data_IF_245719739264
#
_entry.id   IF_245719739264
#
_cell.length_a   1.000
_cell.length_b   1.000
_cell.length_c   1.000
_cell.angle_alpha   90.00
_cell.angle_beta   90.00
_cell.angle_gamma   90.00
#
_symmetry.space_group_name_H-M   'P 1'
#
loop_
_entity.id
_entity.type
_entity.pdbx_description
1 polymer ?
#
# COMPACT_ATOMS: atom_id res chain seq x y z
N UNK A 1 -17.86 8.13 5.72
CA UNK A 1 -16.00 6.87 6.14
C UNK A 1 -15.75 5.98 7.33
N UNK A 2 -16.04 5.89 8.42
CA UNK A 2 -16.43 4.74 9.25
C UNK A 2 -17.18 3.67 8.64
N UNK A 3 -18.51 3.67 8.11
CA UNK A 3 -18.98 2.86 7.63
C UNK A 3 -18.94 2.08 6.25
N UNK A 4 -17.93 3.00 5.86
CA UNK A 4 -17.31 2.38 4.74
C UNK A 4 -16.25 1.48 4.55
N UNK A 5 -15.19 1.59 5.41
CA UNK A 5 -14.52 0.55 6.67
C UNK A 5 -14.84 -0.48 6.74
N UNK A 6 -15.94 -0.48 7.24
CA UNK A 6 -17.00 -1.91 7.90
C UNK A 6 -17.41 -2.79 6.67
N UNK A 7 -17.31 -1.82 5.49
CA UNK A 7 -18.34 -3.02 4.75
C UNK A 7 -16.85 -3.32 3.86
N UNK A 8 -16.02 -3.22 3.83
CA UNK A 8 -14.59 -3.46 3.04
C UNK A 8 -14.44 -4.74 4.11
N UNK A 9 -14.00 -4.36 5.44
CA UNK A 9 -13.75 -5.78 6.32
C UNK A 9 -14.60 -7.18 6.33
N UNK A 10 -16.00 -6.79 6.18
CA UNK A 10 -16.68 -8.03 5.78
C UNK A 10 -16.55 -8.32 4.43
N UNK A 11 -16.45 -8.02 3.50
CA UNK A 11 -16.24 -9.01 2.14
C UNK A 11 -15.08 -9.96 2.70
N UNK A 12 -14.13 -9.68 3.19
CA UNK A 12 -12.46 -10.77 3.10
C UNK A 12 -13.59 -11.83 4.29
N UNK A 13 -14.31 -11.77 5.10
CA UNK A 13 -14.71 -12.95 5.29
C UNK A 13 -15.61 -13.60 5.22
N UNK A 14 -15.90 -13.99 4.24
CA UNK A 14 -16.64 -14.62 3.08
C UNK A 14 -16.05 -15.50 2.25
N UNK A 15 -15.88 -17.18 2.73
CA UNK A 15 -15.58 -18.50 1.84
C UNK A 15 -13.80 -18.83 2.25
N UNK A 16 -14.31 -18.83 3.51
CA UNK A 16 -13.33 -20.14 3.54
C UNK A 16 -13.74 -21.35 3.86
N UNK A 17 -14.20 -22.27 2.48
CA UNK A 17 -14.29 -23.23 1.81
C UNK A 17 -13.31 -23.87 1.70
N UNK A 18 -13.43 -25.08 2.49
CA UNK A 18 -12.12 -26.24 3.07
C UNK A 18 -12.29 -26.79 1.34
N UNK A 19 -11.23 -25.88 0.49
CA UNK A 19 -11.24 -26.92 -1.03
C UNK A 19 -10.90 -28.26 -0.92
N UNK A 20 -11.55 -29.21 -1.14
CA UNK A 20 -11.40 -30.86 -1.32
C UNK A 20 -10.81 -31.12 -2.30
N UNK A 21 -9.17 -31.26 -2.30
CA UNK A 21 -8.44 -32.27 -3.08
C UNK A 21 -9.14 -33.02 -3.84
N UNK A 22 -9.94 -33.43 -4.46
CA UNK A 22 -10.68 -34.81 -5.18
C UNK A 22 -9.93 -35.34 -6.24
N UNK A 23 -9.32 -36.83 -5.87
CA UNK A 23 -8.46 -36.90 -7.59
C UNK A 23 -9.89 -38.31 -7.63
N UNK A 24 -9.27 -38.38 -9.02
CA UNK A 24 -10.33 -39.03 -9.47
C UNK A 24 -9.56 -40.59 -10.68
N UNK A 25 -9.85 -41.92 -10.77
CA UNK A 25 -9.22 -42.58 -12.15
C UNK A 25 -9.62 -42.09 -13.41
N UNK A 26 -9.39 -41.44 -14.59
CA UNK A 26 -9.25 -41.48 -15.72
C UNK A 26 -8.96 -42.11 -16.69
N UNK A 27 -9.11 -42.19 -17.70
CA UNK A 27 -8.48 -42.56 -19.12
C UNK A 27 -8.59 -41.23 -19.95
N UNK A 28 -7.24 -41.08 -20.58
CA UNK A 28 -7.48 -39.94 -21.53
C UNK A 28 -6.80 -40.44 -22.77
N UNK A 29 -6.77 -39.91 -24.34
CA UNK A 29 -5.96 -40.82 -25.26
C UNK A 29 -4.73 -39.38 -25.41
N UNK A 30 -4.07 -40.47 -25.79
CA UNK A 30 -2.62 -39.50 -25.49
C UNK A 30 -1.76 -40.52 -27.42
N UNK A 31 -1.47 -39.52 -28.50
CA UNK A 31 -0.92 -40.15 -29.08
C UNK A 31 -1.85 -41.02 -29.70
N UNK A 32 -3.33 -40.91 -29.93
CA UNK A 32 -4.10 -41.69 -30.54
C UNK A 32 -4.52 -42.82 -30.08
N UNK A 33 -3.90 -43.35 -28.72
CA UNK A 33 -3.98 -44.38 -27.92
C UNK A 33 -4.56 -44.32 -26.22
N UNK A 34 -5.57 -45.10 -25.87
CA UNK A 34 -5.90 -44.71 -24.39
C UNK A 34 -4.77 -44.83 -23.26
N UNK A 35 -4.24 -44.04 -22.46
CA UNK A 35 -3.67 -44.34 -21.72
C UNK A 35 -4.44 -43.85 -19.94
N UNK A 36 -4.05 -44.53 -18.96
CA UNK A 36 -4.86 -44.74 -17.88
C UNK A 36 -3.93 -43.70 -16.76
N UNK A 37 -4.63 -43.37 -15.99
CA UNK A 37 -4.34 -41.91 -15.33
C UNK A 37 -4.68 -41.25 -14.25
N UNK A 38 -4.79 -40.32 -13.73
CA UNK A 38 -4.91 -39.45 -12.75
C UNK A 38 -5.64 -38.13 -12.73
N UNK A 39 -6.49 -37.59 -12.74
CA UNK A 39 -7.18 -36.40 -12.74
C UNK A 39 -7.62 -35.66 -11.68
N UNK A 40 -7.37 -34.06 -11.31
CA UNK A 40 -8.00 -33.40 -10.22
C UNK A 40 -8.52 -32.12 -10.96
N UNK A 41 -9.40 -31.96 -10.49
CA UNK A 41 -10.26 -30.39 -10.44
C UNK A 41 -9.99 -29.58 -9.37
N UNK A 42 -9.57 -29.13 -10.39
CA UNK A 42 -9.15 -27.39 -9.25
C UNK A 42 -9.83 -25.84 -9.76
N UNK A 43 -10.27 -25.49 -8.68
CA UNK A 43 -10.76 -23.87 -9.09
C UNK A 43 -9.86 -23.06 -9.38
N UNK A 44 -9.01 -22.72 -10.59
CA UNK A 44 -8.64 -21.37 -11.25
C UNK A 44 -8.55 -21.52 -12.65
N UNK A 45 -8.68 -20.71 -13.63
CA UNK A 45 -8.19 -20.32 -15.17
C UNK A 45 -7.24 -21.41 -15.71
N UNK A 46 -7.48 -21.93 -16.56
CA UNK A 46 -6.95 -22.78 -17.52
C UNK A 46 -5.29 -22.54 -17.39
N UNK A 47 -5.03 -21.22 -17.88
CA UNK A 47 -3.50 -20.81 -17.31
C UNK A 47 -2.58 -20.43 -16.35
N UNK A 48 -3.34 -20.00 -15.32
CA UNK A 48 -2.37 -20.09 -13.81
C UNK A 48 -2.67 -21.55 -13.54
N UNK A 49 -3.30 -22.58 -13.69
CA UNK A 49 -3.32 -24.06 -13.32
C UNK A 49 -2.23 -24.35 -14.09
N UNK A 50 -2.59 -24.45 -16.08
CA UNK A 50 -1.24 -24.90 -16.31
C UNK A 50 -0.04 -24.21 -16.11
N UNK A 51 -0.01 -23.16 -16.04
CA UNK A 51 1.48 -23.09 -15.37
C UNK A 51 2.11 -23.44 -13.73
N UNK A 52 1.48 -23.16 -13.45
CA UNK A 52 1.59 -23.64 -11.80
C UNK A 52 1.92 -25.59 -11.69
N UNK A 53 1.41 -26.31 -12.54
CA UNK A 53 1.73 -27.44 -13.31
C UNK A 53 2.74 -27.76 -14.26
N UNK A 54 2.79 -26.88 -15.15
CA UNK A 54 4.28 -26.82 -15.48
C UNK A 54 5.28 -26.66 -14.50
N UNK A 55 5.20 -25.82 -14.02
CA UNK A 55 6.74 -25.53 -12.76
C UNK A 55 6.86 -26.59 -11.75
N UNK A 56 5.68 -27.31 -11.67
CA UNK A 56 5.74 -28.52 -10.60
C UNK A 56 6.35 -29.76 -11.32
N UNK A 57 5.65 -30.15 -12.86
CA UNK A 57 5.97 -31.64 -13.48
C UNK A 57 7.69 -31.46 -13.57
N UNK A 58 7.99 -29.99 -13.88
CA UNK A 58 9.90 -30.08 -14.39
C UNK A 58 10.49 -30.69 -13.14
N UNK A 59 10.17 -30.83 -11.84
CA UNK A 59 11.36 -31.38 -11.04
C UNK A 59 10.89 -33.02 -11.46
N UNK A 60 10.05 -33.56 -12.29
CA UNK A 60 10.28 -34.72 -12.58
C UNK A 60 10.97 -35.10 -14.32
N UNK A 61 11.18 -34.33 -14.48
CA UNK A 61 12.42 -34.21 -15.76
C UNK A 61 12.05 -32.89 -17.39
N UNK A 62 12.47 -33.42 -18.06
CA UNK A 62 12.23 -32.12 -19.02
C UNK A 62 11.24 -32.58 -19.90
N UNK A 63 10.33 -31.56 -19.46
CA UNK A 63 8.80 -31.46 -20.18
C UNK A 63 9.05 -30.70 -21.47
N UNK A 64 8.63 -31.97 -22.50
CA UNK A 64 8.27 -31.65 -23.94
C UNK A 64 6.34 -31.55 -24.28
N UNK A 65 6.16 -30.74 -24.92
CA UNK A 65 5.37 -31.06 -25.33
C UNK A 65 4.61 -31.68 -26.93
N UNK A 66 3.35 -32.67 -26.93
CA UNK A 66 3.11 -33.22 -27.72
C UNK A 66 1.74 -32.77 -28.62
N UNK A 67 1.39 -31.77 -29.05
CA UNK A 67 0.30 -31.37 -29.72
C UNK A 67 -0.75 -30.63 -27.88
N UNK A 68 -1.58 -31.42 -27.64
CA UNK A 68 -2.12 -31.11 -26.85
C UNK A 68 -2.47 -32.41 -25.45
N UNK A 69 -0.96 -32.50 -25.64
CA UNK A 69 -0.48 -33.50 -24.28
C UNK A 69 0.97 -32.92 -23.95
N UNK A 70 1.50 -32.88 -22.87
CA UNK A 70 2.96 -33.30 -22.14
C UNK A 70 3.64 -34.22 -21.99
N UNK A 71 5.10 -34.50 -22.34
CA UNK A 71 5.53 -35.61 -21.67
C UNK A 71 7.00 -35.37 -21.37
N UNK A 72 7.26 -36.46 -20.42
CA UNK A 72 8.66 -36.62 -19.68
C UNK A 72 9.05 -37.70 -19.85
N UNK A 73 10.27 -37.71 -20.97
CA UNK A 73 10.96 -39.25 -21.28
C UNK A 73 11.76 -39.57 -19.90
N UNK A 74 11.82 -40.48 -19.15
CA UNK A 74 13.04 -41.24 -18.55
C UNK A 74 12.14 -40.15 -16.56
N UNK A 75 11.12 -40.14 -16.39
CA UNK A 75 10.91 -39.60 -15.20
C UNK A 75 11.42 -40.12 -14.32
N UNK A 76 11.49 -38.74 -12.81
CA UNK A 76 11.88 -39.20 -11.77
C UNK A 76 10.49 -39.27 -10.77
N UNK A 77 9.71 -40.30 -10.60
CA UNK A 77 8.60 -40.71 -10.04
C UNK A 77 8.79 -40.67 -8.43
N UNK A 78 8.27 -40.18 -7.25
CA UNK A 78 8.76 -40.64 -6.12
C UNK A 78 10.11 -40.79 -5.36
N UNK A 79 11.05 -40.23 -6.25
CA UNK A 79 12.18 -39.93 -6.09
C UNK A 79 13.54 -41.48 -6.56
N UNK A 80 12.42 -42.24 -7.23
CA UNK A 80 12.84 -43.06 -8.62
C UNK A 80 13.66 -42.57 -9.80
N UNK A 81 14.43 -42.82 -10.26
CA UNK A 81 14.49 -42.53 -12.11
C UNK A 81 14.38 -43.10 -12.52
N UNK A 82 13.49 -43.37 -13.93
CA UNK A 82 12.98 -44.52 -14.41
C UNK A 82 13.33 -44.01 -16.08
N UNK A 83 14.33 -45.52 -16.04
CA UNK A 83 15.59 -45.52 -17.39
C UNK A 83 14.30 -46.05 -18.68
N UNK A 84 13.01 -46.04 -18.72
CA UNK A 84 12.29 -46.82 -19.33
C UNK A 84 11.01 -45.82 -19.28
N UNK A 85 10.07 -45.97 -20.01
CA UNK A 85 8.60 -45.39 -19.86
C UNK A 85 8.16 -43.87 -20.31
N UNK A 86 7.18 -43.12 -20.34
CA UNK A 86 6.67 -41.86 -21.08
C UNK A 86 5.69 -41.42 -19.79
N UNK A 87 5.82 -40.54 -18.97
CA UNK A 87 4.96 -39.79 -17.97
C UNK A 87 4.15 -39.15 -19.35
N UNK A 88 2.66 -39.22 -19.08
CA UNK A 88 2.14 -37.57 -19.80
C UNK A 88 1.27 -36.72 -19.27
N UNK A 89 0.99 -35.81 -19.11
CA UNK A 89 0.15 -35.28 -18.54
C UNK A 89 -0.79 -34.03 -19.89
N UNK A 90 -2.05 -33.63 -19.31
CA UNK A 90 -2.83 -32.75 -20.03
C UNK A 90 -3.60 -32.00 -18.86
N UNK A 91 -3.73 -30.42 -19.69
CA UNK A 91 -4.10 -29.83 -18.44
C UNK A 91 -5.98 -29.16 -19.47
N UNK A 92 -6.70 -29.45 -19.07
CA UNK A 92 -8.47 -28.81 -19.14
C UNK A 92 -9.29 -28.22 -18.82
N UNK A 93 -9.64 -26.92 -18.90
CA UNK A 93 -10.04 -26.36 -18.07
C UNK A 93 -11.19 -24.86 -18.93
N UNK A 94 -11.89 -24.14 -18.15
CA UNK A 94 -12.41 -23.11 -18.44
C UNK A 94 -12.15 -21.62 -17.94
N UNK A 95 -12.52 -20.48 -17.45
CA UNK A 95 -12.21 -19.80 -16.50
C UNK A 95 -12.24 -20.05 -14.99
N UNK A 96 -13.17 -20.88 -14.51
CA UNK A 96 -13.51 -20.88 -13.13
C UNK A 96 -12.97 -22.28 -12.33
N UNK A 97 -12.69 -23.08 -13.69
CA UNK A 97 -12.34 -24.14 -12.92
C UNK A 97 -11.67 -25.14 -14.31
N UNK A 98 -10.64 -25.81 -13.56
CA UNK A 98 -9.34 -26.58 -14.54
C UNK A 98 -9.01 -27.75 -14.16
N UNK A 99 -9.30 -28.68 -14.80
CA UNK A 99 -8.29 -30.48 -14.88
C UNK A 99 -7.35 -30.44 -14.91
N UNK A 100 -6.23 -30.65 -14.44
CA UNK A 100 -5.39 -31.52 -14.67
C UNK A 100 -5.38 -33.05 -14.70
N UNK A 101 -4.78 -33.46 -15.30
CA UNK A 101 -4.47 -35.02 -15.82
C UNK A 101 -3.14 -35.25 -15.84
N UNK A 102 -3.07 -36.46 -15.13
CA UNK A 102 -1.43 -37.21 -15.59
C UNK A 102 -1.68 -38.63 -15.63
N UNK A 103 -0.63 -39.65 -16.35
CA UNK A 103 -1.02 -40.76 -16.79
C UNK A 103 0.28 -41.69 -17.56
N UNK A 104 0.65 -42.96 -17.57
CA UNK A 104 1.48 -43.38 -18.02
C UNK A 104 0.60 -44.48 -18.81
N UNK A 105 1.29 -44.93 -19.87
CA UNK A 105 0.60 -46.04 -20.91
C UNK A 105 1.61 -47.47 -20.40
N UNK A 106 0.77 -47.99 -19.51
CA UNK A 106 1.29 -49.89 -19.39
C UNK A 106 2.40 -50.25 -20.10
N UNK A 107 2.32 -50.45 -21.41
CA UNK A 107 3.03 -50.55 -22.56
C UNK A 107 4.47 -50.66 -22.79
N UNK A 108 4.46 -48.99 -21.95
CA UNK A 108 6.18 -48.60 -22.51
C UNK A 108 6.70 -48.52 -20.91
N UNK A 109 6.39 -49.38 -20.23
CA UNK A 109 6.89 -49.41 -18.86
C UNK A 109 7.41 -50.90 -18.49
N UNK A 110 8.27 -51.48 -18.30
CA UNK A 110 9.03 -52.97 -18.53
C UNK A 110 9.06 -52.84 -17.10
N UNK A 111 8.33 -52.43 -16.43
CA UNK A 111 9.03 -52.45 -14.72
C UNK A 111 7.61 -53.29 -14.15
N UNK A 112 8.33 -54.33 -13.01
CA UNK A 112 7.06 -54.98 -12.53
C UNK A 112 5.92 -54.68 -12.11
N UNK A 113 6.03 -54.13 -11.31
CA UNK A 113 5.00 -53.26 -10.68
C UNK A 113 4.87 -51.65 -11.34
N UNK A 114 3.87 -51.80 -12.40
CA UNK A 114 3.19 -50.58 -13.00
C UNK A 114 1.92 -50.20 -11.83
N UNK A 115 1.73 -51.12 -11.07
CA UNK A 115 0.79 -50.22 -9.95
C UNK A 115 1.28 -49.43 -8.81
N UNK A 116 2.59 -49.42 -8.82
CA UNK A 116 3.45 -48.65 -7.92
C UNK A 116 3.58 -47.25 -8.68
N UNK A 117 4.05 -47.13 -9.88
CA UNK A 117 3.48 -45.99 -10.52
C UNK A 117 2.46 -45.47 -10.90
N UNK A 118 1.31 -45.99 -11.12
CA UNK A 118 -0.14 -45.37 -10.67
C UNK A 118 -0.03 -45.25 -9.56
N UNK A 119 -0.07 -45.71 -8.36
CA UNK A 119 -0.26 -45.05 -7.13
C UNK A 119 0.55 -43.88 -6.82
N UNK A 120 2.15 -43.73 -7.34
CA UNK A 120 2.55 -42.71 -7.27
C UNK A 120 1.91 -41.60 -7.79
N UNK A 121 1.94 -41.86 -9.10
CA UNK A 121 0.84 -40.73 -9.95
C UNK A 121 -0.23 -40.23 -9.18
N UNK A 122 -0.63 -40.79 -8.29
CA UNK A 122 -2.18 -40.46 -8.09
C UNK A 122 -1.52 -39.41 -6.54
N UNK A 123 -0.65 -39.63 -5.81
CA UNK A 123 -0.22 -39.25 -4.83
C UNK A 123 0.88 -37.62 -5.44
N UNK A 124 0.88 -37.82 -6.49
CA UNK A 124 1.70 -36.83 -7.04
C UNK A 124 0.59 -35.40 -7.60
N UNK A 125 -0.35 -36.05 -8.18
CA UNK A 125 -1.48 -35.12 -8.90
C UNK A 125 -2.18 -34.51 -7.59
N UNK A 126 -2.66 -35.48 -6.44
CA UNK A 126 -2.85 -34.90 -5.25
C UNK A 126 -2.34 -33.77 -4.17
N UNK A 127 -1.01 -33.91 -4.47
CA UNK A 127 0.41 -33.11 -4.13
C UNK A 127 0.05 -31.70 -4.46
N UNK A 128 0.02 -31.91 -6.15
CA UNK A 128 0.24 -30.57 -6.40
C UNK A 128 -1.10 -30.13 -6.87
N UNK A 129 -2.58 -30.43 -6.46
CA UNK A 129 -3.84 -29.92 -6.18
C UNK A 129 -4.14 -29.22 -4.79
N UNK A 130 -3.37 -29.70 -3.65
CA UNK A 130 -2.79 -29.09 -2.59
C UNK A 130 -1.83 -28.17 -2.36
N UNK A 131 -0.48 -28.22 -3.27
CA UNK A 131 0.38 -27.22 -3.53
C UNK A 131 -0.22 -25.76 -4.01
N UNK A 132 -1.16 -26.60 -5.29
CA UNK A 132 -1.60 -25.16 -6.10
C UNK A 132 -2.65 -23.89 -5.04
N UNK A 133 -3.47 -25.14 -4.06
CA UNK A 133 -4.18 -24.40 -3.51
C UNK A 133 -3.63 -23.67 -2.37
N UNK A 134 -2.43 -23.95 -1.87
CA UNK A 134 -1.10 -23.51 -0.70
C UNK A 134 -1.03 -22.12 -1.33
N UNK A 135 -0.12 -22.26 -2.10
CA UNK A 135 0.23 -21.29 -3.27
C UNK A 135 -0.55 -20.09 -3.57
N UNK A 136 -2.15 -19.89 -3.86
CA UNK A 136 -3.20 -19.09 -4.00
C UNK A 136 -3.53 -18.57 -2.42
N UNK A 137 -3.32 -19.24 -1.43
CA UNK A 137 -4.05 -18.28 -0.04
C UNK A 137 -3.01 -18.01 0.25
N UNK A 138 -1.71 -18.15 0.10
CA UNK A 138 -0.26 -17.37 0.35
C UNK A 138 -0.29 -16.41 -0.25
N UNK A 139 -0.56 -16.65 -1.48
CA UNK A 139 -0.63 -15.05 -2.39
C UNK A 139 -1.27 -13.86 -2.18
N UNK A 140 -2.82 -14.40 -1.44
CA UNK A 140 -3.88 -13.68 -0.71
C UNK A 140 -3.13 -13.53 0.55
N UNK A 141 -2.45 -13.94 1.27
CA UNK A 141 -1.70 -13.73 2.79
C UNK A 141 -0.85 -12.66 2.34
N UNK A 142 0.01 -12.59 1.35
CA UNK A 142 1.22 -11.84 0.76
C UNK A 142 0.51 -10.56 0.67
N UNK A 143 -0.45 -10.28 -0.39
CA UNK A 143 -1.47 -9.16 -0.66
C UNK A 143 -1.95 -8.64 0.58
N UNK A 144 -2.77 -9.42 1.64
CA UNK A 144 -3.17 -8.59 2.20
C UNK A 144 -2.25 -8.07 3.44
N UNK A 145 -0.79 -8.63 3.60
CA UNK A 145 -0.15 -8.20 4.58
C UNK A 145 0.25 -6.84 3.73
N UNK A 146 0.61 -6.90 2.14
CA UNK A 146 0.92 -5.72 1.44
C UNK A 146 0.13 -4.47 1.62
N UNK A 147 -1.24 -4.83 1.69
CA UNK A 147 -2.42 -3.53 2.18
C UNK A 147 -2.27 -3.15 3.48
N UNK A 148 -2.05 -4.06 4.27
CA UNK A 148 -2.06 -3.71 5.69
C UNK A 148 -0.88 -2.65 5.91
N UNK A 149 0.10 -3.18 5.47
CA UNK A 149 1.65 -2.25 5.66
C UNK A 149 1.43 -0.98 5.25
N UNK A 150 0.43 -0.45 3.86
CA UNK A 150 0.31 0.15 3.20
C UNK A 150 -0.42 1.51 4.20
N UNK A 151 -1.45 1.03 4.49
CA UNK A 151 -2.12 1.20 5.55
C UNK A 151 -1.70 2.02 6.67
N UNK A 152 -0.69 0.68 7.51
CA UNK A 152 -0.01 1.47 8.66
C UNK A 152 0.85 2.71 8.52
N UNK A 153 1.53 2.91 7.14
CA UNK A 153 2.36 3.48 6.55
C UNK A 153 1.84 5.48 6.59
N UNK A 154 0.51 4.81 5.94
CA UNK A 154 -0.79 5.99 5.92
C UNK A 154 -0.98 6.68 7.19
N UNK A 155 -1.28 5.70 8.28
CA UNK A 155 -1.47 6.13 9.06
C UNK A 155 -0.68 6.91 10.15
N UNK A 156 0.69 6.63 10.03
CA UNK A 156 1.80 6.81 10.40
C UNK A 156 1.73 8.69 10.03
N UNK A 157 1.82 8.56 8.52
CA UNK A 157 1.76 9.98 8.04
C UNK A 157 1.05 11.02 8.78
N UNK A 158 -0.10 10.42 8.90
CA UNK A 158 -1.90 11.30 9.44
C UNK A 158 -1.35 11.21 11.22
N UNK A 159 -0.08 10.60 11.77
CA UNK A 159 -0.39 11.05 12.98
C UNK A 159 0.72 12.36 13.16
N UNK A 160 2.36 12.18 11.86
CA UNK A 160 2.68 13.32 12.33
C UNK A 160 2.24 14.69 11.59
N UNK A 161 1.62 14.67 10.82
CA UNK A 161 0.78 15.70 10.51
C UNK A 161 0.30 16.26 11.45
N UNK A 162 -0.78 15.43 12.23
CA UNK A 162 -1.44 16.10 13.07
C UNK A 162 -1.08 16.84 14.24
N UNK A 163 0.47 16.22 14.72
CA UNK A 163 1.53 16.40 15.77
C UNK A 163 2.26 17.93 15.36
N UNK A 164 2.49 17.71 14.06
CA UNK A 164 2.93 18.97 13.09
C UNK A 164 2.13 20.22 13.10
N UNK A 165 0.39 19.94 13.02
CA UNK A 165 -0.64 20.93 12.64
C UNK A 165 -0.87 21.06 14.39
N UNK A 166 -0.48 20.48 15.54
CA UNK A 166 -0.99 21.12 16.60
C UNK A 166 0.02 21.80 17.08
N UNK A 167 1.41 22.18 17.07
CA UNK A 167 2.20 22.38 17.09
C UNK A 167 2.09 23.72 16.69
N UNK A 168 2.02 23.69 15.39
CA UNK A 168 1.95 25.30 14.29
C UNK A 168 0.53 26.31 15.31
N UNK A 169 -0.57 25.38 15.78
CA UNK A 169 -1.57 25.67 16.53
C UNK A 169 -1.29 26.53 17.44
N UNK A 170 -0.66 25.59 18.85
CA UNK A 170 0.27 26.43 19.63
C UNK A 170 1.10 27.23 19.64
N UNK A 171 1.98 27.19 18.58
CA UNK A 171 2.71 28.93 18.36
C UNK A 171 1.78 30.07 18.05
N UNK A 172 1.13 29.62 16.93
CA UNK A 172 0.34 30.75 16.45
C UNK A 172 -0.92 31.78 17.48
N UNK A 173 -1.42 30.79 18.90
CA UNK A 173 -1.61 31.18 19.99
C UNK A 173 -0.98 31.76 21.02
N UNK A 174 0.47 31.44 20.49
CA UNK A 174 1.16 32.36 21.63
C UNK A 174 1.85 33.29 21.05
N UNK A 175 1.74 33.48 19.70
CA UNK A 175 2.22 34.65 18.57
C UNK A 175 0.77 35.48 18.56
N UNK A 176 -0.83 34.70 18.72
CA UNK A 176 -1.75 35.91 18.71
C UNK A 176 -1.55 36.54 20.33
N UNK A 177 -1.06 36.00 21.55
CA UNK A 177 -1.07 36.84 22.68
C UNK A 177 0.13 37.70 22.94
N UNK A 178 1.08 37.60 22.36
CA UNK A 178 2.18 38.41 21.94
C UNK A 178 1.93 39.69 21.21
N UNK A 179 1.23 39.56 20.15
CA UNK A 179 1.11 40.66 19.10
C UNK A 179 -0.39 41.42 19.90
N UNK A 180 -1.30 41.13 20.74
CA UNK A 180 -2.20 41.38 21.64
C UNK A 180 -1.48 42.54 22.67
N UNK A 181 -0.67 41.98 23.29
CA UNK A 181 0.48 42.74 24.29
C UNK A 181 0.63 43.61 23.72
N UNK A 182 1.37 43.85 22.36
CA UNK A 182 2.02 44.78 21.61
C UNK A 182 1.37 46.30 20.94
N UNK A 183 0.12 45.52 20.61
CA UNK A 183 -1.08 46.39 20.33
C UNK A 183 -1.40 47.38 21.48
N UNK A 184 -1.57 46.61 23.07
CA UNK A 184 -1.93 47.42 23.62
C UNK A 184 -0.84 48.11 24.30
N UNK A 185 0.09 48.06 24.16
CA UNK A 185 1.66 48.62 24.19
C UNK A 185 1.35 50.16 23.62
N UNK A 186 1.28 49.76 21.94
CA UNK A 186 1.13 50.92 21.25
C UNK A 186 0.08 51.52 21.76
N UNK A 187 -0.89 51.12 22.04
CA UNK A 187 -2.22 52.22 22.08
C UNK A 187 -1.55 53.92 23.16
N UNK A 188 -1.17 52.78 24.33
CA UNK A 188 -0.58 53.58 25.64
C UNK A 188 0.34 54.69 25.21
N UNK A 189 1.33 54.00 24.58
CA UNK A 189 2.23 54.84 23.75
C UNK A 189 1.33 55.96 22.95
N UNK A 190 0.71 56.06 22.14
CA UNK A 190 0.09 56.96 21.67
C UNK A 190 -0.73 57.66 22.44
N UNK A 191 -1.34 57.32 23.14
CA UNK A 191 -2.20 58.14 24.43
C UNK A 191 -1.01 58.78 24.91
N UNK A 192 -0.22 58.33 25.30
CA UNK A 192 1.29 59.55 25.87
C UNK A 192 1.88 60.73 25.06
N UNK A 193 2.19 59.91 23.79
CA UNK A 193 2.50 61.25 22.75
C UNK A 193 1.61 61.86 22.68
N UNK A 194 0.07 61.66 22.25
CA UNK A 194 -0.52 62.99 22.47
C UNK A 194 -0.68 63.58 23.33
N UNK A 195 -0.87 63.29 24.43
CA UNK A 195 -0.76 63.94 25.73
C UNK A 195 0.66 64.87 25.85
N UNK A 196 1.61 64.76 25.51
CA UNK A 196 3.23 65.51 25.59
C UNK A 196 3.15 66.36 24.13
N UNK A 197 2.19 65.77 22.80
CA UNK A 197 2.14 67.41 22.10
C UNK A 197 1.58 68.51 22.38
N UNK A 198 0.49 68.02 22.99
CA UNK A 198 -0.97 68.94 24.10
C UNK A 198 -0.34 69.59 24.42
N UNK A 199 1.17 69.11 25.65
CA UNK A 199 1.40 69.97 26.41
C UNK A 199 3.02 70.96 25.64
N UNK A 200 3.64 70.36 24.97
CA UNK A 200 4.45 70.71 23.80
C UNK A 200 3.59 72.03 23.31
N UNK A 201 2.34 72.30 22.63
CA UNK A 201 1.76 72.97 22.39
C UNK A 201 1.24 74.14 23.37
N UNK A 202 0.92 74.08 24.35
CA UNK A 202 0.77 75.16 25.47
C UNK A 202 1.80 75.63 25.73
N UNK A 203 3.21 74.69 25.72
CA UNK A 203 4.22 75.84 26.14
C UNK A 203 4.83 76.40 25.09
N UNK A 204 4.39 76.15 23.67
CA UNK A 204 4.99 77.56 22.38
C UNK A 204 4.08 78.46 22.84
N UNK A 205 2.59 78.22 23.20
CA UNK A 205 1.88 79.48 23.34
C UNK A 205 2.44 80.43 24.48
N UNK A 206 3.06 79.77 24.88
CA UNK A 206 3.39 80.51 26.54
C UNK A 206 4.50 80.98 26.22
N UNK A 207 5.42 80.45 25.58
CA UNK A 207 6.93 81.13 24.81
C UNK A 207 6.39 81.99 24.06
N UNK A 208 5.79 81.83 22.64
CA UNK A 208 4.77 82.99 21.78
C UNK A 208 4.80 84.45 22.74
N UNK A 209 4.00 84.24 23.88
CA UNK A 209 3.33 85.28 24.40
C UNK A 209 4.32 86.20 25.28
N UNK A 210 5.29 85.43 25.84
CA UNK A 210 6.84 86.11 25.95
C UNK A 210 7.56 86.80 25.33
N UNK A 211 7.43 86.18 24.19
CA UNK A 211 8.36 86.72 22.84
C UNK A 211 7.93 87.75 22.82
N UNK A 212 6.33 88.18 22.35
CA UNK A 212 5.51 89.25 22.08
C UNK A 212 6.49 90.63 23.43
N UNK A 213 5.81 89.95 24.63
CA UNK A 213 5.86 90.94 25.87
C UNK A 213 7.63 91.67 25.56
N UNK A 214 8.46 90.26 25.34
CA UNK A 214 9.96 91.47 25.40
C UNK A 214 10.11 92.05 24.05
N UNK A 215 9.23 91.91 23.23
CA UNK A 215 9.38 92.76 21.67
C UNK A 215 8.56 93.70 22.13
N UNK A 216 7.74 93.99 23.07
CA UNK A 216 6.88 95.40 23.34
C UNK A 216 8.04 96.01 24.74
N UNK A 217 8.81 95.51 24.91
CA UNK A 217 10.05 95.55 26.12
C UNK A 217 10.97 96.40 25.40
N UNK A 218 11.31 95.47 24.08
CA UNK A 218 12.78 96.42 23.39
C UNK A 218 12.10 97.38 22.42
N UNK A 219 11.19 97.72 22.04
CA UNK A 219 10.21 98.85 21.49
C UNK A 219 10.50 100.15 22.16
N UNK A 220 9.77 99.85 23.48
CA UNK A 220 9.45 101.01 24.70
C UNK A 220 11.52 101.38 25.24
N UNK A 221 12.04 100.61 24.86
CA UNK A 221 13.80 100.74 25.06
C UNK A 221 13.95 101.53 24.06
N UNK A 222 13.77 100.91 22.93
CA UNK A 222 14.28 101.61 21.45
C UNK A 222 13.46 103.01 21.09
N UNK A 223 12.26 103.03 21.72
CA UNK A 223 11.78 104.63 21.53
C UNK A 223 12.25 106.03 22.85
N UNK A 224 12.66 104.98 23.77
CA UNK A 224 13.17 105.77 24.42
C UNK A 224 14.66 106.27 24.41
N UNK A 225 15.84 105.54 24.02
CA UNK A 225 16.88 105.93 23.16
C UNK A 225 16.62 106.77 22.25
N UNK A 226 15.58 106.94 21.43
CA UNK A 226 15.34 108.00 20.42
C UNK A 226 14.88 109.56 20.61
N UNK A 227 14.54 109.28 22.30
CA UNK A 227 14.54 110.98 22.81
C UNK A 227 15.03 111.30 23.77
N UNK A 228 16.72 110.76 23.61
CA UNK A 228 17.77 110.79 24.24
C UNK A 228 18.82 111.69 23.86
N UNK A 229 18.15 111.99 21.81
CA UNK A 229 18.72 112.60 20.94
C UNK A 229 17.88 113.72 20.70
#
# INVERSE_FOLDING_TARGET
MKKLILFFALCIATFSYAQKVEVSKKSEKVKGESAEGYSVELQGKKEDVTAAWNKFIKDLGKVRAGGDYQFIENPAIGGTAYTTGIFYAKSNGNEEKSTVWAGVKGAEWTVNDIAIVEGQIEKLVYQFGVKFYRDKIQAQIDEGIQASDAVARQTQRLINQNKDLNFKLGNNAQEKIQLEKSVEANKLENLVLIQKIENNKKSQDSVKLAGEQIKKVIEMHKERQRKVN
#
